data_IF_541550125616
#
_entry.id   IF_541550125616
#
_cell.length_a   1.000
_cell.length_b   1.000
_cell.length_c   1.000
_cell.angle_alpha   90.00
_cell.angle_beta   90.00
_cell.angle_gamma   90.00
#
_symmetry.space_group_name_H-M   'P 1'
#
loop_
_entity.id
_entity.type
_entity.pdbx_description
1 polymer ?
#
# COMPACT_ATOMS: atom_id res chain seq x y z
N UNK A 1 2.65 48.38 -48.71
CA UNK A 1 1.83 48.42 -48.78
C UNK A 1 1.02 46.84 -49.56
N UNK A 2 0.61 45.82 -49.24
CA UNK A 2 0.16 44.85 -49.82
C UNK A 2 -0.12 43.93 -48.67
N UNK A 3 -1.78 43.66 -48.45
CA UNK A 3 -2.32 43.12 -47.79
C UNK A 3 -2.77 41.80 -48.71
N UNK A 4 -2.98 41.01 -47.40
CA UNK A 4 -4.02 39.65 -48.10
C UNK A 4 -4.43 38.97 -46.69
N UNK A 5 -6.00 39.04 -46.89
CA UNK A 5 -6.72 38.49 -45.95
C UNK A 5 -7.16 37.08 -46.20
N UNK A 6 -7.93 36.58 -45.54
CA UNK A 6 -8.12 35.04 -45.93
C UNK A 6 -9.37 34.68 -46.87
N UNK A 7 -9.36 33.49 -47.03
CA UNK A 7 -10.43 32.81 -47.66
C UNK A 7 -10.92 31.33 -47.14
N UNK A 8 -11.77 31.52 -46.34
CA UNK A 8 -12.79 30.76 -45.96
C UNK A 8 -14.64 30.84 -47.08
N UNK A 9 -15.07 29.74 -47.41
CA UNK A 9 -15.78 28.77 -46.62
C UNK A 9 -16.36 27.67 -47.30
N UNK A 10 -17.18 26.69 -46.37
CA UNK A 10 -18.19 25.83 -47.17
C UNK A 10 -17.32 24.10 -47.21
N UNK A 11 -18.40 23.39 -47.07
CA UNK A 11 -19.03 22.36 -46.52
C UNK A 11 -19.81 21.14 -46.59
N UNK A 12 -19.84 20.23 -45.58
CA UNK A 12 -20.39 18.73 -45.52
C UNK A 12 -20.50 17.88 -46.59
N UNK A 13 -20.40 16.82 -46.83
CA UNK A 13 -21.77 16.39 -46.06
C UNK A 13 -21.46 14.82 -45.34
N UNK A 14 -22.03 14.42 -43.91
CA UNK A 14 -22.26 12.95 -43.47
C UNK A 14 -22.08 11.70 -44.48
N UNK A 15 -21.77 10.57 -43.36
CA UNK A 15 -21.96 9.20 -43.99
C UNK A 15 -21.79 8.76 -42.97
N UNK A 16 -23.13 8.10 -42.03
CA UNK A 16 -23.36 7.08 -41.23
C UNK A 16 -22.61 5.55 -41.68
N UNK A 17 -22.27 4.75 -40.69
CA UNK A 17 -22.51 3.39 -39.98
C UNK A 17 -22.65 3.01 -39.02
N UNK A 18 -24.04 3.16 -37.96
CA UNK A 18 -24.13 1.92 -37.40
C UNK A 18 -23.46 0.51 -37.53
N UNK A 19 -22.99 -0.38 -36.81
CA UNK A 19 -23.08 -1.94 -36.27
C UNK A 19 -23.07 -1.91 -35.03
N UNK A 20 -24.28 -2.93 -34.77
CA UNK A 20 -24.57 -3.79 -34.14
C UNK A 20 -23.69 -4.87 -33.81
N UNK A 21 -23.24 -5.26 -32.55
CA UNK A 21 -22.67 -6.74 -32.17
C UNK A 21 -24.29 -7.25 -31.11
N UNK A 22 -24.51 -8.38 -31.62
CA UNK A 22 -25.06 -9.29 -31.04
C UNK A 22 -24.50 -10.05 -29.94
N UNK A 23 -24.74 -9.67 -28.68
CA UNK A 23 -23.86 -10.91 -27.48
C UNK A 23 -25.15 -12.10 -27.17
N UNK A 24 -24.09 -13.48 -27.70
CA UNK A 24 -24.97 -14.59 -27.44
C UNK A 24 -24.51 -14.90 -26.11
N UNK A 25 -24.87 -15.74 -24.59
CA UNK A 25 -24.87 -16.51 -23.30
C UNK A 25 -24.63 -17.01 -22.64
N UNK A 26 -23.67 -17.59 -21.79
CA UNK A 26 -24.19 -18.54 -21.29
C UNK A 26 -22.61 -19.88 -21.63
N UNK A 27 -21.75 -20.28 -20.58
CA UNK A 27 -20.92 -20.96 -20.67
C UNK A 27 -19.73 -21.06 -18.89
N UNK A 28 -20.24 -21.63 -18.30
CA UNK A 28 -19.16 -21.82 -16.91
C UNK A 28 -18.54 -22.86 -17.37
N UNK A 29 -16.83 -23.09 -16.56
CA UNK A 29 -16.02 -23.50 -16.67
C UNK A 29 -16.23 -25.28 -16.02
N UNK A 30 -15.70 -26.15 -16.35
CA UNK A 30 -15.09 -27.48 -15.80
C UNK A 30 -13.39 -27.71 -16.06
N UNK A 31 -12.48 -28.04 -15.04
CA UNK A 31 -11.32 -27.70 -14.83
C UNK A 31 -11.03 -29.57 -15.78
N UNK A 32 -9.51 -29.43 -15.59
CA UNK A 32 -8.65 -29.73 -15.00
C UNK A 32 -7.16 -29.87 -15.74
N UNK A 33 -5.91 -30.39 -15.34
CA UNK A 33 -4.85 -30.48 -15.64
C UNK A 33 -4.03 -29.10 -15.97
N UNK A 34 -2.90 -28.63 -15.26
CA UNK A 34 -1.96 -28.70 -15.36
C UNK A 34 -1.06 -29.62 -16.85
N UNK A 35 -0.23 -28.31 -17.18
CA UNK A 35 1.17 -28.17 -17.87
C UNK A 35 1.86 -27.23 -18.00
N UNK A 36 3.36 -26.63 -17.79
CA UNK A 36 3.91 -26.38 -17.85
C UNK A 36 4.38 -25.93 -18.97
N UNK A 37 4.18 -24.44 -19.61
CA UNK A 37 4.57 -24.05 -20.58
C UNK A 37 6.13 -23.34 -20.42
N UNK A 38 6.72 -24.31 -21.25
CA UNK A 38 8.74 -23.68 -21.66
C UNK A 38 8.10 -23.71 -23.55
N UNK A 39 8.84 -22.33 -24.22
CA UNK A 39 9.45 -21.92 -25.24
C UNK A 39 9.29 -22.64 -26.07
N UNK A 40 8.50 -21.99 -27.56
CA UNK A 40 8.56 -20.89 -28.14
C UNK A 40 9.51 -20.87 -29.45
N UNK A 41 8.87 -21.37 -30.60
CA UNK A 41 9.78 -21.33 -31.89
C UNK A 41 8.53 -21.08 -32.61
N UNK A 42 8.42 -20.03 -34.18
CA UNK A 42 8.18 -20.30 -35.28
C UNK A 42 6.95 -20.71 -35.71
N UNK A 43 5.81 -19.64 -36.39
CA UNK A 43 6.32 -19.34 -37.72
C UNK A 43 4.83 -18.51 -38.37
N UNK A 44 4.69 -17.28 -38.09
CA UNK A 44 3.93 -16.55 -39.11
C UNK A 44 3.60 -16.71 -39.94
N UNK A 45 2.06 -17.45 -40.34
CA UNK A 45 1.43 -17.65 -42.15
C UNK A 45 -0.20 -17.01 -41.67
N UNK A 46 -0.06 -15.43 -41.96
CA UNK A 46 -1.64 -15.84 -42.05
C UNK A 46 -2.25 -15.92 -43.29
N UNK A 47 -2.87 -17.24 -43.27
CA UNK A 47 -3.49 -17.64 -44.46
C UNK A 47 -4.74 -16.68 -45.11
N UNK A 48 -4.45 -16.46 -46.55
CA UNK A 48 -5.88 -15.62 -47.15
C UNK A 48 -6.66 -16.03 -46.53
N UNK A 49 -7.85 -15.62 -46.14
CA UNK A 49 -9.14 -15.78 -45.96
C UNK A 49 -9.60 -15.60 -47.39
N UNK A 50 -10.44 -16.51 -48.23
CA UNK A 50 -11.37 -16.58 -48.60
C UNK A 50 -12.48 -16.51 -48.52
N UNK A 51 -12.80 -15.58 -48.05
CA UNK A 51 -14.74 -14.90 -48.20
C UNK A 51 -15.67 -14.65 -49.43
N UNK A 52 -16.00 -16.30 -50.24
CA UNK A 52 -16.97 -16.68 -50.56
C UNK A 52 -17.88 -15.20 -50.52
N UNK A 53 -18.32 -14.94 -51.82
CA UNK A 53 -19.08 -14.06 -51.82
C UNK A 53 -20.37 -15.13 -52.79
N UNK A 54 -21.47 -14.71 -52.12
CA UNK A 54 -22.87 -15.57 -52.85
C UNK A 54 -23.09 -15.18 -54.30
N UNK A 55 -23.05 -16.40 -55.34
CA UNK A 55 -24.41 -16.99 -55.87
C UNK A 55 -25.22 -15.53 -56.82
N UNK A 56 -24.39 -15.51 -57.86
CA UNK A 56 -25.38 -15.47 -58.94
C UNK A 56 -25.62 -16.44 -60.02
N UNK A 57 -26.82 -17.12 -59.82
CA UNK A 57 -27.08 -17.77 -60.66
C UNK A 57 -27.89 -16.98 -62.17
N UNK A 58 -26.79 -17.46 -63.23
CA UNK A 58 -26.92 -16.78 -64.65
C UNK A 58 -26.85 -18.07 -65.37
N UNK A 59 -28.05 -18.88 -65.13
CA UNK A 59 -28.05 -20.21 -66.38
C UNK A 59 -28.29 -19.11 -67.76
N UNK A 60 -27.06 -19.29 -68.49
CA UNK A 60 -27.35 -19.15 -69.60
C UNK A 60 -26.77 -20.01 -70.24
N UNK A 61 -27.48 -20.90 -71.13
CA UNK A 61 -27.68 -22.13 -71.42
C UNK A 61 -27.35 -21.64 -72.78
N UNK A 62 -26.07 -21.21 -73.07
CA UNK A 62 -25.92 -20.82 -74.91
C UNK A 62 -25.46 -21.91 -75.45
N UNK A 63 -25.94 -22.62 -76.26
CA UNK A 63 -25.99 -23.24 -77.35
C UNK A 63 -24.86 -23.22 -77.79
N UNK A 64 -23.60 -24.08 -77.70
CA UNK A 64 -22.34 -24.49 -78.04
C UNK A 64 -22.55 -24.64 -79.92
N UNK A 65 -22.17 -23.23 -80.63
CA UNK A 65 -22.54 -23.57 -81.85
C UNK A 65 -21.04 -24.01 -82.29
N UNK A 66 -21.34 -25.70 -82.56
CA UNK A 66 -20.01 -25.75 -83.25
C UNK A 66 -18.75 -25.10 -84.22
N UNK A 67 -17.98 -24.77 -82.82
CA UNK A 67 -16.40 -23.93 -83.43
C UNK A 67 -16.17 -24.54 -84.87
N UNK A 68 -16.13 -23.71 -85.88
CA UNK A 68 -15.63 -24.45 -86.91
C UNK A 68 -14.17 -24.77 -86.98
N UNK A 69 -13.39 -25.56 -87.60
CA UNK A 69 -11.95 -26.39 -87.15
C UNK A 69 -11.23 -24.89 -87.36
N UNK A 70 -11.10 -24.29 -88.07
CA UNK A 70 -10.56 -22.91 -88.01
C UNK A 70 -10.24 -22.67 -86.52
N UNK A 71 -11.38 -21.97 -86.01
CA UNK A 71 -11.55 -21.64 -84.64
C UNK A 71 -10.99 -22.36 -83.59
N UNK A 72 -10.75 -23.83 -84.02
CA UNK A 72 -10.00 -24.92 -83.37
C UNK A 72 -8.68 -24.75 -83.53
N UNK A 73 -7.93 -24.24 -84.38
CA UNK A 73 -6.82 -24.51 -84.77
C UNK A 73 -5.78 -22.92 -84.09
N UNK A 74 -7.09 -22.01 -84.32
CA UNK A 74 -6.77 -20.95 -83.92
C UNK A 74 -6.34 -20.82 -82.22
N UNK A 75 -7.66 -20.77 -81.34
CA UNK A 75 -7.27 -21.20 -80.32
C UNK A 75 -6.23 -22.64 -79.64
N UNK A 76 -5.86 -23.41 -80.21
CA UNK A 76 -5.14 -24.17 -80.10
C UNK A 76 -3.50 -23.40 -80.16
N UNK A 77 -3.61 -22.76 -80.91
CA UNK A 77 -2.10 -22.34 -81.79
C UNK A 77 -2.07 -20.92 -80.89
N UNK A 78 -3.27 -19.82 -80.22
CA UNK A 78 -3.16 -19.21 -78.95
C UNK A 78 -2.67 -19.50 -77.88
N UNK A 79 -3.38 -20.92 -77.65
CA UNK A 79 -3.10 -21.54 -76.26
C UNK A 79 -1.41 -22.38 -76.47
N UNK A 80 -1.04 -22.45 -77.10
CA UNK A 80 0.46 -23.19 -77.53
C UNK A 80 1.17 -22.12 -77.21
N UNK A 81 1.07 -20.83 -77.90
CA UNK A 81 1.69 -19.53 -77.34
C UNK A 81 1.92 -18.76 -76.20
N UNK A 82 0.67 -19.09 -76.17
CA UNK A 82 0.75 -18.98 -74.29
C UNK A 82 1.33 -19.70 -73.35
N UNK A 83 1.62 -21.08 -73.71
CA UNK A 83 2.15 -22.18 -72.69
C UNK A 83 3.32 -21.44 -73.42
N UNK A 84 3.81 -21.76 -74.52
CA UNK A 84 5.58 -21.27 -74.91
C UNK A 84 6.35 -19.75 -74.07
N UNK A 85 5.08 -19.26 -74.05
CA UNK A 85 5.47 -17.61 -73.16
C UNK A 85 5.59 -17.76 -71.64
N UNK A 86 4.82 -18.66 -71.20
CA UNK A 86 4.53 -18.99 -69.95
C UNK A 86 6.16 -19.91 -69.42
N UNK A 87 6.17 -20.77 -70.02
CA UNK A 87 7.26 -21.97 -69.95
C UNK A 87 8.68 -21.06 -70.45
N UNK A 88 8.80 -20.11 -71.10
CA UNK A 88 10.04 -19.73 -71.18
C UNK A 88 10.70 -18.69 -70.03
N UNK A 89 11.82 -19.61 -69.60
CA UNK A 89 12.57 -19.07 -68.97
C UNK A 89 13.42 -18.00 -69.43
N UNK A 90 14.06 -16.99 -68.93
CA UNK A 90 15.03 -16.25 -68.94
C UNK A 90 15.36 -16.14 -67.81
N UNK A 91 16.94 -16.63 -68.55
CA UNK A 91 17.88 -16.51 -67.89
C UNK A 91 18.09 -15.51 -66.51
N UNK A 92 18.25 -14.37 -67.59
CA UNK A 92 18.39 -13.10 -67.25
C UNK A 92 17.07 -12.57 -66.03
N UNK A 93 16.24 -13.24 -65.80
CA UNK A 93 15.33 -12.83 -65.01
C UNK A 93 15.44 -13.61 -63.87
N UNK A 94 15.97 -14.95 -64.10
CA UNK A 94 16.34 -15.87 -62.86
C UNK A 94 17.52 -15.33 -61.92
N UNK A 95 18.46 -14.70 -62.91
CA UNK A 95 19.81 -14.64 -62.26
C UNK A 95 19.47 -12.82 -61.19
N UNK A 96 18.37 -12.18 -61.57
CA UNK A 96 18.07 -11.25 -61.20
C UNK A 96 17.07 -11.60 -59.86
N UNK A 97 16.21 -12.61 -59.52
CA UNK A 97 15.56 -13.56 -58.55
C UNK A 97 16.51 -13.72 -57.66
N UNK A 98 17.68 -14.16 -58.42
CA UNK A 98 18.59 -14.91 -57.05
C UNK A 98 19.04 -13.99 -56.45
N UNK A 99 19.90 -13.30 -57.41
CA UNK A 99 20.63 -11.93 -56.81
C UNK A 99 19.63 -11.20 -56.08
N UNK A 100 19.02 -10.55 -55.92
CA UNK A 100 17.15 -10.23 -55.03
C UNK A 100 17.29 -10.89 -53.58
N UNK A 101 17.12 -11.92 -53.74
CA UNK A 101 17.19 -12.84 -52.38
C UNK A 101 18.57 -13.42 -52.28
N UNK A 102 19.74 -13.09 -52.48
CA UNK A 102 20.58 -13.60 -52.10
C UNK A 102 20.96 -12.02 -51.12
N UNK A 103 20.77 -10.88 -51.96
CA UNK A 103 21.02 -9.53 -51.19
C UNK A 103 20.00 -9.35 -49.62
N UNK A 104 19.01 -10.22 -50.26
CA UNK A 104 17.88 -10.21 -48.64
C UNK A 104 18.40 -11.18 -47.77
N UNK A 105 19.08 -11.85 -48.14
CA UNK A 105 19.71 -13.03 -47.30
C UNK A 105 20.90 -12.37 -46.32
N UNK A 106 21.87 -11.63 -47.05
CA UNK A 106 22.75 -10.73 -46.64
C UNK A 106 22.12 -9.90 -45.88
N UNK A 107 21.43 -8.97 -46.05
CA UNK A 107 20.92 -8.16 -45.53
C UNK A 107 20.26 -8.57 -43.73
N UNK A 108 19.53 -9.81 -43.85
CA UNK A 108 18.96 -10.61 -42.78
C UNK A 108 19.93 -10.61 -42.04
N UNK A 109 21.07 -11.35 -42.55
CA UNK A 109 22.51 -11.54 -41.59
C UNK A 109 23.08 -10.76 -41.10
N UNK A 110 23.29 -9.52 -41.83
CA UNK A 110 23.41 -8.32 -41.31
C UNK A 110 23.32 -7.81 -40.15
N UNK A 111 21.55 -7.59 -39.65
CA UNK A 111 20.91 -6.57 -39.41
C UNK A 111 20.95 -8.18 -38.19
N UNK A 112 20.75 -9.04 -37.96
CA UNK A 112 20.86 -10.13 -37.29
C UNK A 112 22.08 -9.96 -36.01
N UNK A 113 23.51 -9.73 -36.82
CA UNK A 113 24.38 -9.60 -36.08
C UNK A 113 24.38 -7.64 -35.23
N UNK A 114 24.19 -6.77 -36.28
CA UNK A 114 23.83 -5.61 -35.28
C UNK A 114 22.81 -5.56 -34.62
N UNK A 115 21.98 -6.68 -34.44
CA UNK A 115 21.09 -6.89 -33.43
C UNK A 115 21.69 -6.92 -31.82
N UNK A 116 22.53 -8.14 -32.11
CA UNK A 116 23.57 -9.00 -31.40
C UNK A 116 24.81 -7.86 -30.92
N UNK A 117 25.24 -7.44 -31.73
CA UNK A 117 26.46 -6.18 -31.20
C UNK A 117 25.89 -5.44 -30.60
N UNK A 118 24.95 -4.78 -30.79
CA UNK A 118 23.89 -3.59 -29.89
C UNK A 118 23.48 -4.56 -28.10
N UNK A 119 23.07 -5.41 -28.35
CA UNK A 119 22.66 -5.89 -27.52
C UNK A 119 24.07 -6.57 -26.47
N UNK A 120 24.98 -6.60 -26.93
CA UNK A 120 26.38 -7.18 -26.26
C UNK A 120 26.90 -5.36 -25.68
N UNK A 121 26.52 -4.74 -26.56
CA UNK A 121 26.92 -3.32 -26.13
C UNK A 121 26.37 -2.53 -24.87
N UNK A 122 25.13 -3.05 -24.73
CA UNK A 122 24.34 -2.28 -23.82
C UNK A 122 24.13 -3.07 -22.47
N UNK A 123 24.18 -4.59 -22.72
CA UNK A 123 24.55 -5.75 -21.66
C UNK A 123 26.41 -5.20 -20.54
N UNK A 124 26.89 -4.90 -21.17
CA UNK A 124 28.81 -4.31 -20.96
C UNK A 124 28.33 -2.95 -20.50
N UNK A 125 27.91 -2.17 -21.10
CA UNK A 125 27.19 -0.86 -20.34
C UNK A 125 26.86 -1.36 -19.22
N UNK A 126 25.73 -1.84 -19.06
CA UNK A 126 25.02 -2.02 -17.47
C UNK A 126 25.63 -3.22 -16.86
N UNK A 127 26.51 -3.53 -17.37
CA UNK A 127 27.46 -4.54 -16.06
C UNK A 127 28.47 -3.55 -15.76
N UNK A 128 29.11 -2.60 -16.48
CA UNK A 128 30.00 -1.80 -15.75
C UNK A 128 29.25 -0.51 -14.82
N UNK A 129 27.98 -0.02 -15.42
CA UNK A 129 27.16 0.52 -14.12
C UNK A 129 26.81 0.27 -12.87
N UNK A 130 26.50 -1.22 -13.15
CA UNK A 130 26.08 -1.86 -11.72
C UNK A 130 27.30 -1.83 -10.83
N UNK A 131 28.59 -2.45 -11.26
CA UNK A 131 29.71 -2.57 -10.90
C UNK A 131 30.18 -0.78 -10.09
N UNK A 132 30.13 0.09 -10.89
CA UNK A 132 30.29 1.52 -10.19
C UNK A 132 29.35 2.04 -9.08
N UNK A 133 28.11 1.50 -9.24
CA UNK A 133 27.22 1.76 -8.52
C UNK A 133 27.75 0.31 -7.30
N UNK A 134 27.94 -0.08 -7.22
CA UNK A 134 28.50 -2.02 -6.14
C UNK A 134 29.22 -1.08 -5.42
N UNK A 135 30.55 -0.37 -6.35
CA UNK A 135 31.74 0.48 -5.54
C UNK A 135 31.51 1.77 -4.96
N UNK A 136 30.19 2.31 -4.96
CA UNK A 136 29.90 3.69 -4.31
C UNK A 136 29.23 3.28 -3.39
N UNK A 137 28.45 2.35 -3.36
CA UNK A 137 27.23 1.25 -2.16
C UNK A 137 28.57 0.73 -0.83
N UNK A 138 29.29 0.07 -1.69
CA UNK A 138 30.41 -0.12 -0.69
C UNK A 138 31.55 0.65 0.02
N UNK A 139 31.24 1.72 -0.08
CA UNK A 139 32.28 3.16 0.28
C UNK A 139 31.31 3.53 1.36
N UNK A 140 30.14 3.56 0.70
CA UNK A 140 28.90 4.21 1.78
C UNK A 140 28.80 3.14 3.13
N UNK A 141 29.29 1.78 2.38
CA UNK A 141 28.32 1.27 3.72
C UNK A 141 29.78 1.16 4.83
N UNK A 142 31.06 1.34 4.16
CA UNK A 142 32.24 1.17 5.23
C UNK A 142 31.91 2.35 6.12
N UNK A 143 31.80 3.63 5.50
CA UNK A 143 31.22 5.00 6.29
C UNK A 143 30.42 4.78 7.15
N UNK A 144 29.58 4.24 7.08
CA UNK A 144 28.41 3.96 7.58
C UNK A 144 28.84 2.82 8.92
N UNK A 145 29.34 2.05 8.53
CA UNK A 145 29.95 0.98 9.40
C UNK A 145 31.15 1.78 10.76
N UNK A 146 31.40 2.92 10.11
CA UNK A 146 32.73 3.60 10.77
C UNK A 146 32.22 4.64 11.80
N UNK A 147 30.83 4.95 11.69
CA UNK A 147 30.46 6.10 12.38
C UNK A 147 29.49 5.18 13.30
N UNK A 148 28.95 4.27 12.83
CA UNK A 148 28.53 3.09 14.73
C UNK A 148 29.28 2.44 14.94
N UNK A 149 30.79 2.61 14.48
CA UNK A 149 31.72 1.66 15.48
C UNK A 149 31.80 3.41 16.46
N UNK A 150 32.23 4.17 16.13
CA UNK A 150 32.31 5.61 16.61
C UNK A 150 31.62 6.11 17.79
N UNK A 151 29.89 6.11 17.17
CA UNK A 151 28.98 5.85 18.55
C UNK A 151 29.18 5.10 19.36
N UNK A 152 29.38 3.64 19.54
CA UNK A 152 29.23 2.57 19.94
C UNK A 152 30.39 2.64 20.84
N UNK A 153 31.65 3.23 20.52
CA UNK A 153 32.87 3.71 21.44
C UNK A 153 32.48 4.98 22.32
N UNK A 154 31.94 6.20 21.90
CA UNK A 154 31.11 6.68 22.97
C UNK A 154 30.09 6.29 23.99
N UNK A 155 29.14 5.83 23.38
CA UNK A 155 28.45 5.08 24.47
C UNK A 155 28.84 4.48 25.41
N UNK A 156 29.98 3.49 25.20
CA UNK A 156 30.81 2.51 26.10
C UNK A 156 31.37 3.70 27.17
N UNK A 157 32.12 4.96 26.52
CA UNK A 157 32.58 5.68 27.56
C UNK A 157 31.96 6.47 28.23
N UNK A 158 30.39 6.67 27.84
CA UNK A 158 29.14 7.44 28.30
C UNK A 158 28.94 6.06 29.56
N UNK A 159 28.93 5.31 29.44
CA UNK A 159 28.39 3.91 30.22
C UNK A 159 29.37 3.84 31.48
N UNK A 160 30.55 3.69 30.64
CA UNK A 160 31.88 3.56 31.74
C UNK A 160 31.73 4.56 32.68
N UNK A 161 31.62 5.91 32.57
CA UNK A 161 31.73 7.06 33.20
C UNK A 161 30.27 7.39 34.06
N UNK A 162 29.01 6.63 33.95
CA UNK A 162 28.29 6.54 34.59
C UNK A 162 28.14 5.38 35.48
N UNK A 163 28.76 4.17 35.29
CA UNK A 163 29.74 3.44 36.43
C UNK A 163 30.27 3.57 37.46
N UNK A 164 31.30 4.31 36.97
CA UNK A 164 32.28 4.86 38.14
C UNK A 164 31.77 5.82 39.04
N UNK A 165 31.23 6.82 38.10
CA UNK A 165 29.96 7.71 39.35
C UNK A 165 29.18 7.02 40.05
N UNK A 166 28.09 5.91 40.05
CA UNK A 166 27.36 4.82 40.34
C UNK A 166 28.30 4.40 41.32
N UNK A 167 29.16 3.66 41.36
CA UNK A 167 30.14 3.09 42.26
C UNK A 167 30.87 4.16 43.03
N UNK A 168 31.07 5.01 42.71
CA UNK A 168 31.58 6.66 43.89
C UNK A 168 30.00 6.58 45.05
N UNK A 169 29.20 6.83 44.11
CA UNK A 169 28.06 7.24 45.04
C UNK A 169 27.73 6.38 46.00
N UNK A 170 27.63 5.22 45.61
CA UNK A 170 27.47 3.82 46.52
C UNK A 170 28.45 3.84 47.72
N UNK A 171 29.71 3.63 46.96
CA UNK A 171 31.00 3.76 48.43
C UNK A 171 30.58 4.94 49.30
N UNK A 172 30.44 6.22 48.85
CA UNK A 172 29.80 6.73 49.61
C UNK A 172 28.43 6.75 50.42
N UNK A 173 28.03 6.00 50.04
CA UNK A 173 26.49 6.18 50.67
C UNK A 173 26.89 4.70 51.93
N UNK A 174 27.69 3.49 51.50
CA UNK A 174 28.34 2.56 52.33
C UNK A 174 28.92 2.84 53.92
N UNK A 175 29.81 4.10 53.19
CA UNK A 175 30.53 4.88 54.43
C UNK A 175 29.57 5.69 55.13
N UNK A 176 28.60 6.02 55.05
CA UNK A 176 27.78 6.96 56.10
C UNK A 176 26.91 5.87 56.39
N UNK A 177 26.65 4.58 55.80
CA UNK A 177 25.64 3.51 56.40
C UNK A 177 26.80 3.22 57.78
N UNK A 178 28.12 2.85 57.45
CA UNK A 178 29.20 2.29 57.98
C UNK A 178 29.02 3.08 59.87
N UNK A 179 29.43 4.31 59.19
CA UNK A 179 29.42 5.56 60.30
C UNK A 179 28.32 5.79 61.83
N UNK A 180 27.15 5.23 60.58
CA UNK A 180 25.77 5.30 61.73
C UNK A 180 25.87 3.95 62.55
N UNK A 181 26.02 2.59 61.98
CA UNK A 181 26.16 1.64 62.86
C UNK A 181 27.04 1.75 63.31
N UNK A 182 28.44 2.16 62.99
CA UNK A 182 29.59 2.07 64.06
C UNK A 182 28.53 3.32 65.31
N UNK A 183 28.58 4.54 65.44
CA UNK A 183 27.83 5.16 66.59
C UNK A 183 26.77 4.07 67.12
N UNK A 184 25.72 3.87 66.33
CA UNK A 184 24.75 3.12 66.99
C UNK A 184 25.47 1.77 67.89
N UNK A 185 26.62 1.38 67.78
CA UNK A 185 27.25 0.19 68.36
C UNK A 185 27.53 0.44 69.71
N UNK A 186 28.77 1.92 69.29
CA UNK A 186 29.04 2.44 70.28
C UNK A 186 28.00 3.07 71.42
N UNK A 187 26.37 3.46 71.01
CA UNK A 187 25.38 3.88 72.11
C UNK A 187 25.12 2.52 72.55
N UNK A 188 24.87 1.58 71.98
CA UNK A 188 24.85 -0.08 72.62
C UNK A 188 25.52 -0.19 73.31
N UNK A 189 26.77 0.12 73.17
CA UNK A 189 27.86 -0.45 74.39
C UNK A 189 28.07 0.36 75.48
N UNK A 190 27.58 1.56 75.18
CA UNK A 190 27.73 2.70 76.34
C UNK A 190 26.06 2.64 77.23
N UNK A 191 25.19 1.98 76.74
CA UNK A 191 24.08 1.69 77.00
C UNK A 191 24.22 0.47 77.70
N UNK A 192 24.84 -0.58 77.53
CA UNK A 192 25.17 -2.14 77.85
C UNK A 192 26.03 -2.00 79.53
N UNK A 193 26.87 -1.03 78.80
CA UNK A 193 27.46 -0.53 80.58
C UNK A 193 26.97 0.10 81.57
N UNK A 194 25.92 1.23 80.64
CA UNK A 194 25.11 1.86 82.13
C UNK A 194 23.92 0.44 82.44
N UNK A 195 23.40 -0.32 81.78
CA UNK A 195 22.83 -1.56 81.92
C UNK A 195 22.96 -2.23 82.93
N UNK A 196 24.59 -2.60 83.00
CA UNK A 196 25.51 -3.39 83.67
C UNK A 196 25.36 -2.54 85.37
N UNK A 197 25.72 -1.42 84.86
CA UNK A 197 25.83 -0.59 86.27
C UNK A 197 24.54 -0.43 87.26
N UNK A 198 23.30 -0.61 86.26
CA UNK A 198 22.17 -0.61 86.61
C UNK A 198 21.39 -1.32 87.28
N UNK A 199 22.00 -2.98 86.50
CA UNK A 199 21.65 -4.49 86.82
C UNK A 199 22.37 -4.61 88.53
N UNK A 200 23.53 -4.14 88.79
CA UNK A 200 24.42 -3.95 89.64
C UNK A 200 23.47 -3.54 90.77
N UNK A 201 22.95 -1.86 90.13
CA UNK A 201 22.17 -1.05 91.08
C UNK A 201 20.82 -1.92 91.19
N UNK A 202 20.14 -3.18 90.57
CA UNK A 202 18.86 -3.34 90.76
C UNK A 202 18.94 -4.33 90.82
N UNK A 203 20.03 -5.54 90.92
CA UNK A 203 19.73 -6.68 92.07
C UNK A 203 19.71 -6.17 93.22
N UNK A 204 20.40 -5.36 93.50
CA UNK A 204 20.36 -4.29 95.04
C UNK A 204 18.37 -4.07 95.32
N UNK A 205 17.40 -3.61 94.16
CA UNK A 205 16.21 -3.30 94.42
C UNK A 205 15.47 -4.04 93.92
N UNK A 206 15.76 -5.10 92.79
CA UNK A 206 14.65 -6.02 92.77
C UNK A 206 14.28 -7.34 93.93
N UNK A 207 15.12 -7.13 95.05
CA UNK A 207 15.17 -7.99 96.64
C UNK A 207 13.93 -7.28 97.52
N UNK A 208 13.55 -6.16 96.77
CA UNK A 208 12.26 -5.24 97.40
C UNK A 208 11.54 -4.87 96.74
N UNK A 209 11.31 -5.46 95.55
CA UNK A 209 10.05 -5.82 94.43
C UNK A 209 9.15 -6.12 93.66
N UNK A 210 9.57 -7.61 94.20
CA UNK A 210 8.33 -9.16 94.26
C UNK A 210 7.13 -8.01 94.58
N UNK A 211 6.47 -8.89 93.88
CA UNK A 211 4.71 -9.16 94.78
C UNK A 211 4.18 -7.78 94.60
N UNK A 212 3.78 -6.59 93.78
CA UNK A 212 2.31 -5.93 93.28
C UNK A 212 2.37 -5.79 92.03
N UNK A 213 0.95 -6.12 91.38
CA UNK A 213 0.59 -6.15 90.08
C UNK A 213 0.94 -6.04 88.97
N UNK A 214 0.91 -7.68 88.48
CA UNK A 214 0.51 -8.56 87.16
C UNK A 214 -0.06 -9.57 88.17
N UNK A 215 -1.29 -9.35 87.57
CA UNK A 215 -2.03 -10.37 86.68
C UNK A 215 -4.09 -10.06 86.06
N UNK A 216 -4.34 -9.56 86.50
CA UNK A 216 -5.67 -9.44 86.26
C UNK A 216 -6.15 -8.15 85.48
N UNK A 217 -5.84 -7.18 85.59
CA UNK A 217 -5.88 -6.11 84.18
C UNK A 217 -4.89 -6.50 82.86
N UNK A 218 -4.46 -7.08 82.38
CA UNK A 218 -3.52 -7.08 80.93
C UNK A 218 -4.07 -7.91 80.13
N UNK A 219 -5.45 -8.66 80.42
CA UNK A 219 -6.10 -9.91 79.81
C UNK A 219 -7.40 -9.07 78.93
N UNK A 220 -7.61 -8.13 79.88
CA UNK A 220 -9.20 -7.35 79.36
C UNK A 220 -8.75 -6.66 78.38
N UNK A 221 -7.94 -5.86 78.95
CA UNK A 221 -7.72 -4.39 77.43
C UNK A 221 -7.00 -5.03 75.87
N UNK A 222 -6.63 -6.19 76.04
CA UNK A 222 -5.93 -7.02 75.07
C UNK A 222 -7.10 -7.70 74.01
N UNK A 223 -8.07 -8.11 74.76
CA UNK A 223 -9.35 -8.37 73.70
C UNK A 223 -10.29 -7.38 73.37
N UNK A 224 -9.99 -6.24 73.73
CA UNK A 224 -10.87 -4.64 73.33
C UNK A 224 -10.08 -4.01 71.85
N UNK A 225 -8.88 -4.22 72.23
CA UNK A 225 -7.94 -3.68 71.44
C UNK A 225 -7.26 -4.89 70.58
N UNK A 226 -7.31 -5.68 69.99
CA UNK A 226 -7.28 -6.92 68.93
C UNK A 226 -8.81 -6.40 68.06
N UNK A 227 -9.66 -6.29 68.84
CA UNK A 227 -11.12 -6.00 68.27
C UNK A 227 -11.01 -4.33 67.41
N UNK A 228 -10.58 -3.62 68.36
CA UNK A 228 -10.18 -1.94 67.81
C UNK A 228 -9.30 -2.36 66.30
N UNK A 229 -8.10 -3.06 66.20
CA UNK A 229 -7.26 -3.83 65.45
C UNK A 229 -7.61 -4.06 64.33
N UNK A 230 -8.51 -4.86 64.38
CA UNK A 230 -9.51 -5.51 63.25
C UNK A 230 -10.07 -5.22 62.69
N UNK A 231 -10.60 -3.76 63.04
CA UNK A 231 -11.62 -2.84 62.54
C UNK A 231 -10.90 -1.95 61.74
N UNK A 232 -9.75 -1.47 62.43
CA UNK A 232 -8.52 -0.28 61.99
C UNK A 232 -7.90 -1.20 60.52
N UNK A 233 -7.88 -2.46 60.64
CA UNK A 233 -7.12 -3.11 59.58
C UNK A 233 -8.40 -3.35 58.20
N UNK A 234 -9.40 -3.12 58.79
CA UNK A 234 -9.93 -3.51 57.73
C UNK A 234 -10.12 -2.17 56.51
N UNK A 235 -10.48 -1.23 57.54
CA UNK A 235 -10.67 0.30 57.16
C UNK A 235 -9.32 1.03 56.20
N UNK A 236 -8.38 0.50 56.61
CA UNK A 236 -6.88 1.05 56.09
C UNK A 236 -6.56 -0.33 55.05
N UNK A 237 -7.18 -1.29 54.71
CA UNK A 237 -7.08 -2.01 53.60
C UNK A 237 -8.41 -1.27 52.56
N UNK A 238 -9.34 -1.11 52.65
CA UNK A 238 -10.42 -0.24 51.98
C UNK A 238 -10.28 0.70 51.55
N UNK A 239 -9.05 1.46 52.14
CA UNK A 239 -8.29 3.08 51.86
C UNK A 239 -7.02 2.30 50.47
N UNK A 240 -6.80 1.70 51.18
CA UNK A 240 -5.40 1.39 50.40
C UNK A 240 -5.95 1.19 48.83
N UNK A 241 -6.99 -0.01 48.93
CA UNK A 241 -7.76 -0.29 47.96
C UNK A 241 -8.56 0.50 46.91
N UNK A 242 -8.98 1.63 47.29
CA UNK A 242 -9.61 2.65 46.76
C UNK A 242 -8.06 3.75 46.21
N UNK A 243 -7.47 4.21 47.12
CA UNK A 243 -5.91 4.86 46.78
C UNK A 243 -5.55 3.89 45.62
N UNK A 244 -5.62 2.92 45.30
CA UNK A 244 -5.02 2.12 44.75
C UNK A 244 -5.78 2.25 43.46
N UNK A 245 -6.97 2.12 43.40
CA UNK A 245 -8.04 2.57 41.88
C UNK A 245 -7.88 3.58 41.36
N UNK A 246 -8.12 4.90 42.33
CA UNK A 246 -7.38 6.02 41.73
C UNK A 246 -6.46 6.51 41.25
N UNK A 247 -5.29 5.80 41.91
CA UNK A 247 -3.81 5.80 40.86
C UNK A 247 -3.79 5.24 40.15
N UNK A 248 -4.37 4.11 39.63
CA UNK A 248 -4.67 3.31 38.43
C UNK A 248 -5.19 4.08 37.19
N UNK A 249 -6.60 4.67 37.83
CA UNK A 249 -7.40 5.76 37.13
C UNK A 249 -6.50 7.21 36.53
N UNK A 250 -6.09 7.16 37.46
CA UNK A 250 -4.71 8.83 36.84
C UNK A 250 -3.88 8.15 36.07
N UNK A 251 -2.81 6.91 36.50
CA UNK A 251 -2.17 6.84 35.72
C UNK A 251 -3.12 6.40 34.06
N UNK A 252 -3.98 6.14 33.97
CA UNK A 252 -4.40 5.72 33.00
C UNK A 252 -4.90 6.90 31.96
N UNK A 253 -5.49 8.22 32.54
CA UNK A 253 -5.36 9.08 32.27
C UNK A 253 -4.68 9.73 31.79
N UNK A 254 -3.32 9.51 32.64
CA UNK A 254 -2.03 10.32 32.76
C UNK A 254 -1.57 9.48 31.19
N UNK A 255 -1.57 8.43 30.88
CA UNK A 255 -1.12 7.51 29.79
C UNK A 255 -1.65 8.11 28.55
N UNK A 256 -3.28 7.75 28.71
CA UNK A 256 -4.19 8.41 27.29
C UNK A 256 -3.56 9.88 27.38
N UNK A 257 -3.79 10.66 27.98
CA UNK A 257 -3.26 12.00 27.24
C UNK A 257 -1.80 12.19 27.12
N UNK A 258 -0.71 11.34 27.91
CA UNK A 258 0.33 11.22 27.00
C UNK A 258 0.45 10.50 25.37
N UNK A 259 -0.60 9.82 25.63
CA UNK A 259 -0.07 9.32 24.07
C UNK A 259 -1.61 9.95 23.34
N UNK A 260 -1.98 11.06 23.70
CA UNK A 260 -2.68 12.28 22.31
C UNK A 260 -1.53 13.07 22.23
N UNK A 261 -0.50 13.68 23.02
CA UNK A 261 0.51 14.21 23.42
C UNK A 261 1.06 13.89 21.73
N UNK A 262 1.86 12.37 22.04
CA UNK A 262 2.25 11.92 20.90
C UNK A 262 1.34 12.18 19.29
N UNK A 263 0.35 12.13 19.39
CA UNK A 263 -0.86 11.98 18.02
C UNK A 263 -0.54 10.20 18.27
N UNK A 264 -0.89 10.05 19.12
CA UNK A 264 -1.14 8.23 18.87
C UNK A 264 -2.51 8.17 19.02
N UNK A 265 -3.55 7.96 18.22
CA UNK A 265 -5.23 7.34 18.19
C UNK A 265 -4.60 5.83 18.75
N UNK A 266 -6.17 5.59 19.33
CA UNK A 266 -6.36 4.38 19.63
C UNK A 266 -6.75 3.30 18.41
N UNK A 267 -6.77 2.40 18.06
CA UNK A 267 -7.62 1.53 16.97
C UNK A 267 -8.92 2.26 16.89
N UNK A 268 -9.78 1.77 18.10
CA UNK A 268 -11.19 2.33 18.25
C UNK A 268 -11.70 3.45 18.27
N UNK A 269 -10.65 4.77 18.16
CA UNK A 269 -10.46 5.98 18.10
C UNK A 269 -10.73 5.94 16.35
N UNK A 270 -10.10 5.59 15.88
CA UNK A 270 -9.56 5.18 14.37
C UNK A 270 -11.12 4.89 13.65
N UNK A 271 -11.41 3.24 14.29
CA UNK A 271 -12.69 2.66 13.59
C UNK A 271 -13.54 3.35 14.04
N UNK A 272 -13.97 4.53 15.23
CA UNK A 272 -15.04 5.18 15.43
C UNK A 272 -15.04 7.00 14.55
N UNK A 273 -14.12 7.32 14.27
CA UNK A 273 -13.77 8.42 13.29
C UNK A 273 -14.28 7.65 12.09
N UNK A 274 -13.80 6.95 11.72
CA UNK A 274 -14.27 6.34 10.28
C UNK A 274 -15.79 6.22 10.17
N UNK A 275 -16.64 5.94 11.28
CA UNK A 275 -17.90 5.44 11.14
C UNK A 275 -18.28 6.87 11.50
N UNK A 276 -17.97 7.74 12.08
CA UNK A 276 -19.21 8.85 12.28
C UNK A 276 -18.85 10.01 10.47
N UNK A 277 -17.48 9.89 10.57
CA UNK A 277 -17.29 10.55 9.29
C UNK A 277 -18.06 9.67 8.13
N UNK A 278 -18.38 8.04 8.14
CA UNK A 278 -19.72 8.01 6.75
C UNK A 278 -20.91 8.60 7.33
N UNK A 279 -21.20 9.00 8.60
CA UNK A 279 -22.52 8.87 9.17
C UNK A 279 -22.86 10.34 8.45
N UNK A 280 -21.93 10.85 8.89
CA UNK A 280 -21.92 12.61 8.43
C UNK A 280 -22.25 13.03 6.74
N UNK A 281 -21.34 11.97 6.27
CA UNK A 281 -21.31 12.28 4.35
C UNK A 281 -22.35 11.60 3.69
N UNK A 282 -23.17 10.38 4.88
CA UNK A 282 -24.44 9.99 4.00
C UNK A 282 -25.87 10.83 4.79
N UNK A 283 -25.80 11.72 5.93
CA UNK A 283 -26.73 12.55 6.36
C UNK A 283 -26.66 13.45 6.07
N UNK A 284 -25.23 14.14 5.58
CA UNK A 284 -25.46 16.02 4.60
C UNK A 284 -25.41 15.93 3.69
N UNK A 285 -23.95 16.02 3.09
CA UNK A 285 -23.68 15.89 1.35
C UNK A 285 -24.12 15.20 0.85
N UNK A 286 -24.17 14.30 0.58
CA UNK A 286 -24.88 13.16 -0.23
C UNK A 286 -26.22 12.89 -0.34
N UNK A 287 -27.42 13.26 0.99
CA UNK A 287 -28.63 13.25 1.18
C UNK A 287 -28.81 14.52 0.18
N UNK A 288 -28.64 16.24 0.39
CA UNK A 288 -28.52 17.18 -0.31
C UNK A 288 -28.05 16.95 -1.79
N UNK A 289 -27.36 16.30 -2.38
CA UNK A 289 -26.95 16.06 -3.98
C UNK A 289 -27.92 14.74 -4.60
N UNK A 290 -28.14 14.56 -3.88
CA UNK A 290 -29.70 13.42 -4.10
C UNK A 290 -30.69 14.16 -4.52
N UNK A 291 -31.36 14.92 -2.93
CA UNK A 291 -32.40 15.91 -3.75
C UNK A 291 -32.51 16.57 -4.38
N UNK A 292 -31.40 17.77 -4.66
CA UNK A 292 -31.48 18.19 -5.83
C UNK A 292 -31.14 17.69 -7.10
N UNK A 293 -31.66 17.90 -8.10
CA UNK A 293 -32.06 17.48 -9.74
C UNK A 293 -30.63 17.83 -10.22
N UNK A 294 -30.05 19.06 -10.50
CA UNK A 294 -28.91 20.19 -10.64
C UNK A 294 -27.34 19.09 -9.96
N UNK A 295 -27.66 19.69 -8.79
CA UNK A 295 -26.31 18.83 -8.04
C UNK A 295 -26.46 17.56 -8.44
N UNK A 296 -27.52 16.62 -8.37
CA UNK A 296 -27.25 15.23 -8.77
C UNK A 296 -26.84 14.95 -10.31
N UNK A 297 -27.02 15.99 -11.18
CA UNK A 297 -26.43 15.58 -12.71
C UNK A 297 -25.03 16.07 -12.47
N UNK A 298 -24.48 16.99 -12.07
CA UNK A 298 -23.22 17.28 -11.76
C UNK A 298 -22.89 16.34 -10.93
N UNK A 299 -23.01 15.77 -9.86
CA UNK A 299 -22.02 14.70 -9.17
C UNK A 299 -22.02 13.48 -10.07
N UNK A 300 -23.46 13.10 -11.12
CA UNK A 300 -23.29 11.57 -11.60
C UNK A 300 -22.48 11.60 -13.08
N UNK A 301 -22.36 13.36 -13.09
CA UNK A 301 -21.20 13.27 -14.48
C UNK A 301 -20.13 13.06 -13.98
N UNK A 302 -19.76 13.68 -13.07
CA UNK A 302 -17.79 13.90 -12.56
C UNK A 302 -17.44 12.15 -11.92
N UNK A 303 -19.01 11.78 -11.76
CA UNK A 303 -18.59 10.02 -11.17
C UNK A 303 -18.15 9.00 -12.42
N UNK A 304 -19.02 9.61 -13.74
CA UNK A 304 -19.35 9.13 -14.97
C UNK A 304 -17.44 9.18 -15.04
N UNK A 305 -17.05 10.44 -14.98
CA UNK A 305 -15.98 10.88 -15.84
C UNK A 305 -14.73 9.90 -14.54
N UNK A 306 -14.80 9.61 -13.52
CA UNK A 306 -13.88 9.51 -12.94
C UNK A 306 -13.84 7.76 -12.89
N UNK A 307 -14.98 7.12 -12.79
CA UNK A 307 -15.26 5.61 -12.38
C UNK A 307 -13.83 5.31 -13.64
N UNK A 308 -13.97 5.60 -14.93
CA UNK A 308 -13.06 4.45 -15.93
C UNK A 308 -11.93 5.01 -16.15
N UNK A 309 -12.13 6.42 -15.76
CA UNK A 309 -10.21 6.84 -15.81
C UNK A 309 -9.36 6.08 -14.61
N UNK A 310 -10.25 5.73 -13.09
CA UNK A 310 -9.41 5.00 -12.31
C UNK A 310 -9.31 3.48 -12.75
N UNK A 311 -10.26 2.74 -13.72
CA UNK A 311 -10.22 1.68 -14.36
C UNK A 311 -8.85 1.24 -15.59
N UNK A 312 -8.43 2.21 -16.28
CA UNK A 312 -7.39 2.74 -16.91
C UNK A 312 -6.27 2.95 -16.81
N UNK A 313 -5.84 2.80 -15.76
CA UNK A 313 -3.99 2.54 -15.08
C UNK A 313 -3.45 1.62 -15.62
N UNK A 314 -2.54 2.10 -16.24
CA UNK A 314 -1.58 0.97 -16.71
C UNK A 314 0.06 1.27 -15.49
N UNK A 315 1.18 0.16 -15.73
CA UNK A 315 2.51 0.20 -14.84
C UNK A 315 3.06 1.43 -15.30
N UNK A 316 2.80 2.22 -16.02
CA UNK A 316 3.48 3.29 -16.63
C UNK A 316 3.36 4.41 -15.77
N UNK A 317 4.21 5.27 -15.04
CA UNK A 317 4.62 6.50 -14.66
C UNK A 317 3.62 7.47 -15.03
N UNK A 318 4.10 7.62 -16.42
CA UNK A 318 3.75 8.94 -17.17
C UNK A 318 2.06 8.95 -17.36
N UNK A 319 1.52 7.91 -17.45
CA UNK A 319 -0.43 7.27 -18.01
C UNK A 319 -0.54 7.95 -15.84
N UNK A 320 0.05 7.15 -15.35
CA UNK A 320 -0.23 7.33 -13.92
C UNK A 320 -0.43 8.93 -13.37
N UNK A 321 0.11 9.71 -13.80
CA UNK A 321 0.43 11.15 -13.46
C UNK A 321 -0.07 11.82 -14.18
N UNK A 322 -0.80 11.41 -15.31
CA UNK A 322 -1.69 12.31 -16.54
C UNK A 322 -3.17 11.79 -15.92
N UNK A 323 -2.86 10.85 -15.55
CA UNK A 323 -4.74 10.06 -15.23
C UNK A 323 -4.89 10.55 -13.36
N UNK A 324 -4.10 11.12 -12.40
CA UNK A 324 -4.07 11.81 -11.10
C UNK A 324 -4.28 13.45 -11.86
N UNK A 325 -4.17 13.82 -12.93
CA UNK A 325 -4.48 15.33 -12.96
C UNK A 325 -6.07 15.36 -13.87
N UNK A 326 -6.04 14.45 -14.56
CA UNK A 326 -7.64 14.60 -15.33
C UNK A 326 -8.46 14.05 -14.01
N UNK A 327 -8.35 13.36 -13.31
CA UNK A 327 -8.96 13.13 -12.05
C UNK A 327 -8.82 14.48 -11.33
N UNK A 328 -8.00 15.19 -10.97
CA UNK A 328 -8.15 16.70 -9.88
C UNK A 328 -8.62 17.09 -10.47
N UNK A 329 -8.86 17.61 -12.41
CA UNK A 329 -9.19 18.93 -13.03
C UNK A 329 -10.95 18.35 -12.99
N UNK A 330 -11.66 16.98 -12.46
CA UNK A 330 -12.95 16.94 -13.06
C UNK A 330 -13.15 17.52 -11.84
N UNK A 331 -12.87 17.12 -10.49
CA UNK A 331 -12.74 16.95 -8.96
C UNK A 331 -12.49 18.82 -8.08
N UNK A 332 -12.24 19.25 -9.02
CA UNK A 332 -11.57 20.93 -8.89
C UNK A 332 -11.07 21.66 -9.89
N UNK A 333 -12.38 21.30 -11.35
CA UNK A 333 -12.39 22.52 -12.17
C UNK A 333 -12.06 24.25 -12.02
N UNK A 334 -12.12 24.62 -13.02
CA UNK A 334 -11.99 26.66 -13.08
C UNK A 334 -13.19 27.31 -12.09
N UNK A 335 -14.41 26.40 -12.45
CA UNK A 335 -15.09 26.93 -11.65
C UNK A 335 -15.62 25.63 -10.65
N UNK A 336 -15.43 26.15 -8.94
CA UNK A 336 -15.25 25.47 -7.77
C UNK A 336 -16.82 24.74 -8.02
N UNK A 337 -16.61 23.18 -7.50
CA UNK A 337 -17.65 22.71 -7.10
C UNK A 337 -18.85 23.13 -5.95
N UNK A 338 -19.91 23.56 -5.80
CA UNK A 338 -20.87 23.31 -4.60
C UNK A 338 -20.16 22.31 -3.38
N UNK A 339 -19.34 22.84 -2.00
CA UNK A 339 -19.07 21.80 -1.14
C UNK A 339 -20.18 20.41 -1.35
N UNK A 340 -21.17 20.21 -1.08
CA UNK A 340 -21.85 18.78 -0.72
C UNK A 340 -21.67 18.11 -2.38
N UNK A 341 -21.02 18.84 -3.46
CA UNK A 341 -21.21 17.73 -4.59
C UNK A 341 -20.00 17.33 -4.54
N UNK A 342 -18.83 18.18 -4.38
CA UNK A 342 -17.44 17.67 -3.78
C UNK A 342 -17.00 16.87 -3.48
N UNK A 343 -17.76 16.77 -1.95
CA UNK A 343 -17.33 15.62 -0.83
C UNK A 343 -18.11 14.50 -1.32
N UNK A 344 -19.30 14.72 -2.47
CA UNK A 344 -19.72 13.55 -2.76
C UNK A 344 -19.17 12.91 -4.00
N UNK A 345 -18.02 13.35 -4.90
CA UNK A 345 -17.52 13.00 -5.83
C UNK A 345 -15.98 12.29 -5.27
N UNK A 346 -15.93 13.13 -4.22
CA UNK A 346 -14.51 12.30 -3.12
C UNK A 346 -15.13 11.07 -2.90
N UNK A 347 -16.02 11.06 -2.25
CA UNK A 347 -16.89 9.63 -1.77
C UNK A 347 -16.69 8.71 -3.10
N UNK A 348 -17.38 9.46 -4.23
CA UNK A 348 -17.11 7.89 -5.17
C UNK A 348 -16.03 7.79 -5.56
N UNK A 349 -14.72 8.39 -5.74
CA UNK A 349 -13.54 8.67 -6.18
C UNK A 349 -12.64 7.46 -5.45
N UNK A 350 -13.37 7.38 -4.18
CA UNK A 350 -12.56 6.54 -2.76
C UNK A 350 -13.50 5.33 -3.35
N UNK A 351 -14.48 4.90 -3.32
CA UNK A 351 -15.44 3.88 -3.88
C UNK A 351 -14.57 3.39 -5.45
N UNK A 352 -14.88 4.30 -6.29
CA UNK A 352 -14.06 3.64 -7.46
C UNK A 352 -12.59 3.05 -7.20
N UNK A 353 -11.66 3.56 -6.30
CA UNK A 353 -10.25 2.81 -6.05
C UNK A 353 -10.71 1.50 -5.55
N UNK A 354 -11.66 1.75 -4.51
CA UNK A 354 -11.26 0.53 -3.50
C UNK A 354 -12.25 -0.94 -4.64
N UNK A 355 -13.16 -0.26 -4.99
CA UNK A 355 -13.74 -1.18 -6.10
C UNK A 355 -12.60 -1.93 -6.76
N UNK A 356 -11.40 -0.99 -7.73
CA UNK A 356 -10.50 -1.51 -8.59
C UNK A 356 -9.66 -2.60 -7.89
N UNK A 357 -9.25 -1.80 -6.72
CA UNK A 357 -8.29 -3.09 -5.37
C UNK A 357 -9.00 -4.49 -5.41
N UNK A 358 -10.85 -3.96 -5.19
CA UNK A 358 -11.38 -5.73 -4.58
C UNK A 358 -10.95 -6.84 -6.23
N UNK A 359 -11.57 -6.14 -7.37
CA UNK A 359 -11.42 -6.28 -8.26
C UNK A 359 -10.12 -6.77 -9.20
N UNK A 360 -9.57 -6.01 -9.72
CA UNK A 360 -8.00 -6.22 -10.38
C UNK A 360 -6.92 -6.28 -9.50
N UNK A 361 -6.99 -5.84 -8.21
CA UNK A 361 -5.77 -6.44 -7.53
C UNK A 361 -5.89 -8.00 -7.09
N UNK A 362 -7.11 -8.17 -6.40
CA UNK A 362 -7.43 -9.18 -6.73
C UNK A 362 -6.95 -10.59 -7.18
N UNK A 363 -6.98 -10.17 -8.55
CA UNK A 363 -6.67 -11.24 -9.88
C UNK A 363 -5.17 -11.24 -10.19
N UNK A 364 -4.41 -9.95 -10.38
CA UNK A 364 -3.22 -9.32 -10.59
C UNK A 364 -2.66 -8.60 -9.45
N UNK A 365 -2.02 -9.43 -8.43
CA UNK A 365 -1.14 -8.33 -7.48
C UNK A 365 -0.35 -7.28 -7.89
N UNK A 366 0.11 -7.04 -9.28
CA UNK A 366 1.26 -6.22 -9.30
C UNK A 366 0.31 -4.94 -9.73
N UNK A 367 -0.91 -5.22 -9.94
CA UNK A 367 -1.66 -3.77 -10.52
C UNK A 367 -1.72 -3.12 -9.05
N UNK A 368 -1.61 -3.45 -7.91
CA UNK A 368 -1.42 -2.57 -6.82
C UNK A 368 -0.73 -1.15 -6.75
N UNK A 369 0.49 -1.70 -7.43
CA UNK A 369 1.82 -0.41 -7.30
C UNK A 369 0.77 0.88 -7.97
N UNK A 370 0.46 0.46 -9.51
CA UNK A 370 -0.28 2.31 -10.36
C UNK A 370 -1.70 2.28 -9.45
N UNK A 371 -2.24 1.30 -8.87
CA UNK A 371 -3.30 1.76 -7.92
C UNK A 371 -3.13 2.64 -6.97
N UNK A 372 -1.73 2.31 -6.07
CA UNK A 372 -1.39 2.90 -4.45
C UNK A 372 -0.86 4.18 -4.77
N UNK A 373 0.10 4.31 -6.06
CA UNK A 373 0.74 5.69 -6.95
C UNK A 373 -0.54 6.64 -6.83
N UNK A 374 -1.50 5.92 -7.48
CA UNK A 374 -2.52 6.98 -7.88
C UNK A 374 -3.34 7.84 -6.75
N UNK A 375 -3.88 6.69 -6.05
CA UNK A 375 -4.15 7.06 -4.60
C UNK A 375 -3.31 7.94 -3.67
N UNK A 376 -1.95 7.91 -3.39
CA UNK A 376 -0.87 8.63 -2.69
C UNK A 376 -1.03 9.92 -3.32
N UNK A 377 -0.85 10.14 -4.65
CA UNK A 377 -0.92 11.49 -5.53
C UNK A 377 -2.47 11.98 -5.04
N UNK A 378 -3.42 11.28 -5.44
CA UNK A 378 -4.94 11.94 -4.90
C UNK A 378 -4.63 12.37 -3.62
N UNK A 379 -4.48 11.63 -2.78
CA UNK A 379 -4.16 12.26 -1.28
C UNK A 379 -3.46 13.36 -0.72
N UNK A 380 -2.40 13.65 -1.71
CA UNK A 380 -1.24 14.91 -1.09
C UNK A 380 -2.35 15.95 -1.98
N UNK A 381 -3.31 15.74 -2.86
CA UNK A 381 -3.76 17.01 -4.22
C UNK A 381 -5.15 17.26 -3.10
N UNK A 382 -5.36 16.55 -3.08
CA UNK A 382 -7.64 16.40 -2.30
C UNK A 382 -7.40 16.77 -0.99
N UNK A 383 -7.95 17.93 -0.54
CA UNK A 383 -8.25 18.35 0.68
C UNK A 383 -9.36 17.42 1.13
N UNK A 384 -9.47 17.20 1.94
CA UNK A 384 -10.25 15.65 3.01
C UNK A 384 -10.59 14.70 2.48
N UNK A 385 -10.21 14.40 1.17
CA UNK A 385 -10.04 12.94 0.90
C UNK A 385 -9.66 11.97 1.68
N UNK A 386 -8.57 12.43 2.46
CA UNK A 386 -8.03 11.28 3.67
C UNK A 386 -9.40 10.50 4.17
N UNK A 387 -9.63 11.55 4.66
CA UNK A 387 -10.62 11.25 6.11
C UNK A 387 -11.66 10.02 5.36
N UNK A 388 -12.14 10.67 4.20
CA UNK A 388 -13.52 10.16 3.04
C UNK A 388 -12.69 8.40 2.63
N UNK A 389 -11.65 8.85 2.43
CA UNK A 389 -10.88 7.18 1.71
C UNK A 389 -11.01 6.35 2.78
N UNK A 390 -10.29 6.85 4.05
CA UNK A 390 -10.19 6.10 4.89
C UNK A 390 -11.77 5.37 5.89
N UNK A 391 -12.80 6.20 5.93
CA UNK A 391 -14.14 6.04 6.31
C UNK A 391 -14.65 5.31 5.19
N UNK A 392 -14.38 5.03 3.68
CA UNK A 392 -14.65 4.21 2.93
C UNK A 392 -13.86 2.39 2.87
N UNK A 393 -12.86 2.66 3.18
CA UNK A 393 -11.48 1.76 3.27
C UNK A 393 -12.18 0.77 4.66
N UNK A 394 -12.46 1.49 5.55
CA UNK A 394 -13.09 1.02 7.05
C UNK A 394 -14.46 0.33 6.40
N UNK A 395 -15.40 0.86 5.57
CA UNK A 395 -16.85 0.48 5.84
C UNK A 395 -16.84 -0.89 4.46
N UNK A 396 -15.85 -1.06 3.57
CA UNK A 396 -15.48 -2.05 2.61
C UNK A 396 -14.60 -3.35 3.60
N UNK A 397 -13.70 -2.99 3.98
CA UNK A 397 -12.56 -3.62 4.07
C UNK A 397 -13.12 -3.94 5.62
N UNK A 398 -13.80 -4.01 6.63
CA UNK A 398 -14.12 -3.80 7.98
C UNK A 398 -13.17 -3.27 8.69
N UNK A 399 -13.34 -4.34 9.77
CA UNK A 399 -12.02 -4.00 10.61
C UNK A 399 -10.67 -4.82 10.46
N UNK A 400 -10.87 -4.61 9.49
CA UNK A 400 -9.18 -5.15 8.64
C UNK A 400 -8.02 -3.98 8.69
N UNK A 401 -8.71 -2.72 8.15
CA UNK A 401 -7.45 -1.92 7.76
C UNK A 401 -7.31 -1.10 9.11
N UNK A 402 -7.90 -1.28 10.76
CA UNK A 402 -7.29 -1.00 11.82
C UNK A 402 -7.84 -2.73 12.75
N UNK A 403 -6.84 -3.04 13.50
CA UNK A 403 -6.77 -4.63 13.80
C UNK A 403 -7.58 -3.97 14.95
N UNK A 404 -8.56 -4.31 14.92
CA UNK A 404 -9.85 -3.93 16.08
C UNK A 404 -11.02 -5.34 15.57
N UNK A 405 -11.17 -5.70 16.71
CA UNK A 405 -12.42 -7.13 16.36
C UNK A 405 -13.69 -6.65 15.96
N UNK A 406 -14.05 -6.47 15.13
CA UNK A 406 -15.75 -5.54 14.98
C UNK A 406 -16.37 -5.76 15.66
N UNK A 407 -16.95 -5.29 16.54
CA UNK A 407 -18.11 -5.20 17.26
C UNK A 407 -19.25 -6.03 17.05
N UNK A 408 -20.22 -7.27 17.44
CA UNK A 408 -20.93 -7.42 16.96
C UNK A 408 -22.29 -6.75 16.91
N UNK A 409 -23.25 -6.32 15.72
CA UNK A 409 -24.14 -5.39 15.50
C UNK A 409 -25.05 -5.10 16.75
#
# INVERSE_FOLDING_TARGET
>A
MRFAAPRSPSSSPTRSNRRHRSRSTFGVPSGSSSEDEVNGSDSESPGSSEEEWYGTELQTSKLRKQKSLAEQWLMEDTLASVRRRINHHDPYEEWEKETRQEAFRVARQKHARDCVEQRNARDERRAHDDQRRAALHAQELKEVESQLAAMNLQKQQEEATLRAQWQERDRQLWARIDAVIKKEEERLRAKQEEERKKREAEEKVKREAEEKKRQEEERKLKEEEEKRKQKEKEEEEERIKLAAAQAQEERELAEAEARKALGHTTAFEDWKRARDTLRALKAGPMKLVKQDKSLKTTWSAGRRAITPKVGQLTNDMDVIIRVSHEIVNVLRPSAAHPPPVYLALLSSLAKAILMQAETEVTAEKKSANPLAQLTVNLLMALDGFADIFWAKLCQRAGGWPVPIAVPPK
#
